data_IF_166925639901
#
_entry.id   IF_166925639901
#
_cell.length_a   1.000
_cell.length_b   1.000
_cell.length_c   1.000
_cell.angle_alpha   90.00
_cell.angle_beta   90.00
_cell.angle_gamma   90.00
#
_symmetry.space_group_name_H-M   'P 1'
#
loop_
_entity.id
_entity.type
_entity.pdbx_description
1 polymer ?
#
# COMPACT_ATOMS: atom_id res chain seq x y z
N UNK A 1 11.59 23.64 -10.50
CA UNK A 1 11.82 24.78 -9.56
C UNK A 1 11.39 24.24 -8.25
N UNK A 2 12.32 24.96 -7.44
CA UNK A 2 12.31 24.14 -5.84
C UNK A 2 11.27 25.15 -5.05
N UNK A 3 10.11 23.85 -4.66
CA UNK A 3 8.87 24.47 -4.13
C UNK A 3 9.50 24.98 -2.90
N UNK A 4 8.94 26.36 -1.99
CA UNK A 4 9.21 26.34 -0.53
C UNK A 4 7.77 26.92 0.06
N UNK A 5 7.65 26.78 1.50
CA UNK A 5 6.84 27.02 2.09
C UNK A 5 6.85 28.40 2.03
N UNK A 6 5.23 28.88 2.17
CA UNK A 6 4.66 30.10 1.94
C UNK A 6 4.51 30.57 0.30
N UNK A 7 5.29 29.99 -0.41
CA UNK A 7 4.89 29.98 -1.41
C UNK A 7 3.21 29.78 -2.41
N UNK A 8 3.05 30.74 -2.76
CA UNK A 8 1.61 30.57 -3.53
C UNK A 8 1.45 30.02 -4.88
N UNK A 9 1.06 29.09 -5.24
CA UNK A 9 1.27 28.24 -6.85
C UNK A 9 -0.32 28.63 -7.26
N UNK A 10 0.10 29.14 -8.62
CA UNK A 10 -1.61 29.40 -9.27
C UNK A 10 -2.24 28.02 -10.47
N UNK A 11 -2.66 26.88 -10.22
CA UNK A 11 -3.24 26.01 -10.98
C UNK A 11 -4.37 26.18 -12.07
N UNK A 12 -5.02 25.37 -12.79
CA UNK A 12 -6.05 25.62 -13.20
C UNK A 12 -7.04 25.84 -12.94
N UNK A 13 -7.40 25.39 -11.76
CA UNK A 13 -8.69 26.03 -11.20
C UNK A 13 -8.70 26.34 -9.71
N UNK A 14 -7.05 26.76 -9.58
CA UNK A 14 -7.80 27.24 -8.49
C UNK A 14 -6.10 28.14 -7.80
N UNK A 15 -5.83 28.34 -6.65
CA UNK A 15 -4.69 28.74 -5.86
C UNK A 15 -4.20 28.11 -4.34
N UNK A 16 -2.82 27.79 -4.21
CA UNK A 16 -2.86 27.40 -3.16
C UNK A 16 -1.36 27.29 -2.37
N UNK A 17 -1.65 27.80 -1.00
CA UNK A 17 -0.34 28.33 -0.47
C UNK A 17 0.56 27.30 0.00
N UNK A 18 1.57 26.76 -0.42
CA UNK A 18 2.35 25.80 0.75
C UNK A 18 2.38 26.27 2.10
N UNK A 19 2.38 25.16 3.01
CA UNK A 19 2.53 25.43 4.40
C UNK A 19 3.79 24.99 5.06
N UNK A 20 3.44 23.07 4.74
CA UNK A 20 4.41 22.19 5.48
C UNK A 20 4.95 21.62 4.11
N UNK A 21 6.03 20.96 4.42
CA UNK A 21 6.47 19.59 4.01
C UNK A 21 5.60 17.96 4.93
N UNK A 22 4.74 17.21 3.93
CA UNK A 22 4.37 15.90 4.54
C UNK A 22 5.27 14.64 4.46
N UNK A 23 5.75 14.70 3.02
CA UNK A 23 6.65 13.67 2.64
C UNK A 23 8.15 14.48 1.57
N UNK A 24 9.15 14.36 2.41
CA UNK A 24 10.06 14.62 1.93
C UNK A 24 10.36 16.25 1.20
N UNK A 25 10.92 16.24 0.17
CA UNK A 25 10.87 17.87 -0.43
C UNK A 25 10.22 17.91 -1.52
N UNK A 26 9.12 16.88 -2.04
CA UNK A 26 8.28 16.90 -3.32
C UNK A 26 6.88 16.59 -2.75
N UNK A 27 6.51 16.74 -1.29
CA UNK A 27 5.01 16.73 -0.96
C UNK A 27 4.48 17.74 0.22
N UNK A 28 3.42 18.62 -0.15
CA UNK A 28 2.97 19.61 0.81
C UNK A 28 1.89 19.44 0.95
N UNK A 29 1.50 19.81 2.36
CA UNK A 29 0.67 20.37 2.64
C UNK A 29 -0.22 21.77 2.23
N UNK A 30 -1.47 22.22 1.43
CA UNK A 30 -1.20 23.53 1.25
C UNK A 30 -2.52 23.79 1.75
N UNK A 31 -2.74 25.55 1.62
CA UNK A 31 -4.07 25.87 2.11
C UNK A 31 -4.71 26.37 0.76
N UNK A 32 -5.89 26.17 0.11
CA UNK A 32 -6.85 26.66 -0.88
C UNK A 32 -7.13 27.79 -0.02
N UNK A 33 -6.66 28.82 -1.60
CA UNK A 33 -6.70 30.02 -1.18
C UNK A 33 -8.19 30.17 -2.35
N UNK A 34 -8.45 29.80 -3.30
CA UNK A 34 -9.57 29.91 -3.96
C UNK A 34 -9.16 28.58 -5.35
N UNK A 35 -10.45 27.80 -4.82
CA UNK A 35 -10.89 26.69 -6.05
C UNK A 35 -12.44 26.03 -5.67
N UNK A 36 -13.27 26.08 -6.46
CA UNK A 36 -14.90 26.55 -6.37
C UNK A 36 -14.89 24.48 -6.64
N UNK A 37 -14.52 23.85 -6.67
CA UNK A 37 -14.51 22.74 -6.20
C UNK A 37 -13.96 21.59 -5.51
N UNK A 38 -13.26 22.53 -4.29
CA UNK A 38 -12.74 21.90 -2.85
C UNK A 38 -13.66 23.06 -2.09
N UNK A 39 -14.45 22.31 -1.38
CA UNK A 39 -15.08 22.06 -0.04
C UNK A 39 -14.26 23.46 1.14
N UNK A 40 -13.55 21.87 1.35
CA UNK A 40 -12.34 22.34 2.44
C UNK A 40 -11.35 23.07 2.52
N UNK A 41 -10.93 24.09 3.22
CA UNK A 41 -9.57 24.16 3.46
C UNK A 41 -8.29 23.61 3.09
N UNK A 42 -8.01 22.70 2.78
CA UNK A 42 -6.88 21.92 2.79
C UNK A 42 -6.73 21.20 1.39
N UNK A 43 -5.55 20.92 0.46
CA UNK A 43 -5.22 20.72 0.01
C UNK A 43 -3.75 19.57 -0.43
N UNK A 44 -3.68 18.65 -0.78
CA UNK A 44 -2.14 18.42 -0.75
C UNK A 44 -1.34 18.27 -2.34
N UNK A 45 -0.04 18.97 -2.55
CA UNK A 45 0.85 19.13 -3.25
C UNK A 45 1.83 18.61 -3.72
N UNK A 46 1.70 17.23 -4.68
CA UNK A 46 2.53 16.61 -4.98
C UNK A 46 3.93 17.13 -6.14
N UNK A 47 4.90 17.42 -6.08
CA UNK A 47 5.76 17.78 -7.12
C UNK A 47 6.90 16.89 -7.60
N UNK A 48 8.00 16.78 -8.12
CA UNK A 48 9.32 15.88 -8.05
C UNK A 48 10.22 16.89 -8.21
N UNK A 49 11.22 16.27 -6.95
CA UNK A 49 12.41 16.81 -6.58
C UNK A 49 13.58 15.81 -7.62
N UNK A 50 13.54 14.81 -8.14
CA UNK A 50 14.27 14.40 -9.23
C UNK A 50 13.97 13.71 -10.47
N UNK A 51 14.47 13.80 -11.35
CA UNK A 51 14.36 12.73 -12.67
C UNK A 51 13.44 11.71 -12.81
N UNK A 52 13.83 10.67 -11.25
CA UNK A 52 12.68 9.66 -11.51
C UNK A 52 11.65 9.66 -10.66
N UNK A 53 11.57 10.76 -10.17
CA UNK A 53 10.11 11.32 -9.10
C UNK A 53 9.36 11.90 -10.59
N UNK A 54 9.65 12.63 -11.49
CA UNK A 54 9.25 13.23 -12.49
C UNK A 54 8.55 12.59 -13.17
N UNK A 55 9.42 11.13 -13.82
CA UNK A 55 8.74 10.29 -14.59
C UNK A 55 7.18 9.63 -13.29
N UNK A 56 7.85 9.45 -12.48
CA UNK A 56 6.52 8.69 -11.38
C UNK A 56 5.22 9.52 -11.56
N UNK A 57 5.55 10.98 -11.34
CA UNK A 57 4.46 12.39 -11.33
C UNK A 57 3.61 12.29 -12.82
N UNK A 58 4.41 12.13 -13.87
CA UNK A 58 3.73 11.90 -15.46
C UNK A 58 2.91 10.83 -15.85
N UNK A 59 3.35 9.74 -14.87
CA UNK A 59 2.07 8.52 -14.93
C UNK A 59 1.56 8.49 -14.44
N UNK A 60 1.88 8.78 -12.63
CA UNK A 60 0.34 9.07 -12.32
C UNK A 60 -0.70 10.30 -12.70
N UNK A 61 -0.50 11.24 -13.39
CA UNK A 61 -0.86 12.18 -14.14
C UNK A 61 -1.85 11.74 -15.08
N UNK A 62 -1.30 10.81 -15.48
CA UNK A 62 -1.92 10.26 -17.44
C UNK A 62 -3.33 9.74 -16.42
N UNK A 63 -2.39 8.14 -15.12
CA UNK A 63 -3.93 7.58 -14.88
C UNK A 63 -5.26 8.38 -14.78
N UNK A 64 -4.73 9.51 -14.03
CA UNK A 64 -5.98 10.15 -13.98
C UNK A 64 -6.53 10.85 -14.80
N UNK A 65 -6.21 10.89 -16.68
CA UNK A 65 -7.04 10.80 -17.15
C UNK A 65 -7.95 9.57 -17.83
N UNK A 66 -8.30 8.45 -17.05
CA UNK A 66 -8.54 7.77 -17.02
C UNK A 66 -10.35 7.89 -16.38
N UNK A 67 -11.70 7.92 -16.64
CA UNK A 67 -12.22 8.32 -16.71
C UNK A 67 -12.86 7.59 -15.12
N UNK A 68 -12.88 6.71 -15.37
CA UNK A 68 -13.55 5.47 -14.09
C UNK A 68 -12.53 5.95 -13.16
N UNK A 69 -11.40 5.95 -13.02
CA UNK A 69 -10.10 6.27 -12.33
C UNK A 69 -10.07 7.44 -11.60
N UNK A 70 -10.85 8.48 -12.31
CA UNK A 70 -11.11 10.12 -11.95
C UNK A 70 -12.21 9.83 -10.79
N UNK A 71 -13.21 8.81 -11.36
CA UNK A 71 -14.64 9.09 -11.26
C UNK A 71 -14.72 8.27 -9.47
N UNK A 72 -13.68 6.94 -9.28
CA UNK A 72 -13.90 6.41 -8.40
C UNK A 72 -13.74 7.11 -6.95
N UNK A 73 -14.96 6.65 -6.16
CA UNK A 73 -15.07 7.29 -4.76
C UNK A 73 -13.68 6.70 -4.01
N UNK A 74 -13.29 5.31 -4.34
CA UNK A 74 -12.31 4.95 -3.64
C UNK A 74 -10.96 4.85 -3.71
N UNK A 75 -10.42 5.63 -4.80
CA UNK A 75 -9.54 6.49 -5.49
C UNK A 75 -8.73 7.49 -5.05
N UNK A 76 -7.94 8.51 -4.74
CA UNK A 76 -7.94 9.78 -3.38
C UNK A 76 -8.17 10.69 -5.15
N UNK A 77 -8.49 11.89 -5.31
CA UNK A 77 -9.12 12.66 -5.95
C UNK A 77 -7.78 13.27 -6.04
N UNK A 78 -7.76 13.82 -7.64
CA UNK A 78 -6.57 14.87 -8.20
C UNK A 78 -7.69 16.18 -8.48
N UNK A 79 -7.85 17.21 -7.89
CA UNK A 79 -8.48 18.05 -7.87
C UNK A 79 -7.84 19.24 -9.15
N UNK A 80 -6.71 19.60 -9.21
CA UNK A 80 -5.99 20.65 -10.11
C UNK A 80 -4.60 20.17 -10.47
N UNK A 81 -4.32 20.68 -11.41
CA UNK A 81 -2.80 20.56 -11.55
C UNK A 81 -1.98 21.75 -11.39
N UNK A 82 -0.72 22.28 -11.45
CA UNK A 82 -0.32 23.45 -11.62
C UNK A 82 1.41 23.28 -12.45
N UNK A 83 0.95 23.94 -13.90
CA UNK A 83 2.02 23.64 -14.49
C UNK A 83 3.12 24.12 -14.45
N UNK A 84 4.08 23.19 -15.07
CA UNK A 84 5.68 24.50 -14.70
C UNK A 84 5.35 25.34 -16.33
N UNK A 85 6.13 26.66 -16.00
CA UNK A 85 6.02 27.28 -17.44
C UNK A 85 6.74 26.97 -18.22
N UNK A 86 6.18 26.99 -19.28
CA UNK A 86 6.84 26.49 -20.31
C UNK A 86 6.46 25.27 -21.42
N UNK A 87 6.11 24.43 -20.98
CA UNK A 87 5.65 22.66 -21.13
C UNK A 87 4.07 22.89 -20.92
N UNK A 88 3.03 22.25 -21.79
CA UNK A 88 1.87 21.92 -21.28
C UNK A 88 1.82 20.50 -21.00
N UNK A 89 2.83 19.65 -21.45
CA UNK A 89 2.91 17.92 -21.14
C UNK A 89 3.62 17.68 -20.06
N UNK A 90 4.07 18.59 -19.07
CA UNK A 90 4.51 18.75 -17.92
C UNK A 90 3.25 18.98 -16.32
N UNK A 91 2.64 18.12 -15.77
CA UNK A 91 1.46 18.39 -15.01
C UNK A 91 2.81 19.75 -13.91
N UNK A 92 3.52 19.63 -13.48
CA UNK A 92 4.25 20.48 -12.62
C UNK A 92 4.31 20.09 -11.18
N UNK A 93 2.87 20.44 -10.81
CA UNK A 93 2.72 19.57 -9.53
C UNK A 93 0.96 19.25 -10.01
N UNK A 94 0.96 18.04 -9.20
CA UNK A 94 -0.40 17.32 -8.82
C UNK A 94 -1.31 17.90 -7.12
N UNK A 95 -2.48 18.81 -7.35
CA UNK A 95 -3.24 19.08 -6.34
C UNK A 95 -4.65 17.63 -6.30
N UNK A 96 -4.14 16.79 -5.35
CA UNK A 96 -4.92 16.15 -4.02
C UNK A 96 -6.19 17.08 -3.37
N UNK A 97 -6.93 16.07 -3.18
CA UNK A 97 -7.92 16.07 -2.20
C UNK A 97 -6.93 16.13 -0.78
N UNK A 98 -7.58 16.81 0.20
CA UNK A 98 -6.92 16.47 1.50
C UNK A 98 -7.63 15.44 2.38
N UNK A 99 -6.51 14.71 3.11
CA UNK A 99 -7.14 13.33 3.70
C UNK A 99 -6.32 13.19 5.36
N UNK A 100 -7.16 12.97 6.25
CA UNK A 100 -5.96 13.50 7.60
C UNK A 100 -4.91 12.64 7.87
N UNK A 101 -4.94 11.59 7.30
CA UNK A 101 -3.54 10.75 7.71
C UNK A 101 -3.64 9.89 6.67
N UNK A 102 -2.46 9.44 6.42
CA UNK A 102 -1.78 8.24 5.94
C UNK A 102 -2.55 7.16 6.90
N UNK A 103 -2.73 5.44 6.41
CA UNK A 103 -2.77 4.28 7.01
C UNK A 103 -1.96 4.03 7.99
N UNK A 104 -0.12 4.48 7.98
CA UNK A 104 0.88 4.78 8.54
C UNK A 104 0.99 4.77 9.51
N UNK A 105 0.21 6.35 9.52
CA UNK A 105 0.08 7.30 10.92
C UNK A 105 -0.91 6.85 12.07
N UNK A 106 -2.14 6.26 11.45
CA UNK A 106 -3.22 5.14 12.45
C UNK A 106 -2.45 4.21 13.26
N UNK A 107 -2.10 4.34 14.86
CA UNK A 107 -1.94 3.66 15.56
C UNK A 107 -2.18 2.32 15.82
N UNK A 108 -1.08 1.37 15.74
CA UNK A 108 -1.66 0.03 15.95
C UNK A 108 -3.28 -0.27 16.95
N UNK A 109 -2.90 0.20 17.52
CA UNK A 109 -3.68 -0.14 19.00
C UNK A 109 -5.43 0.57 19.00
N UNK A 110 -5.69 1.63 18.01
CA UNK A 110 -6.73 2.57 17.11
C UNK A 110 -6.98 1.80 16.30
N UNK A 111 -6.08 0.98 15.30
CA UNK A 111 -6.44 0.36 14.43
C UNK A 111 -7.33 -0.62 14.37
N UNK A 112 -7.09 -1.56 15.33
CA UNK A 112 -7.68 -2.68 15.59
C UNK A 112 -8.83 -2.45 16.99
N UNK A 113 -8.74 -1.64 18.05
CA UNK A 113 -9.86 -1.04 18.43
C UNK A 113 -11.12 -0.48 17.99
N UNK A 114 -10.92 -0.28 16.85
CA UNK A 114 -11.94 0.45 15.95
C UNK A 114 -12.65 -0.57 14.64
N UNK A 115 -13.73 -1.65 15.03
CA UNK A 115 -13.74 -2.42 13.95
C UNK A 115 -14.53 -1.84 12.82
N UNK A 116 -14.94 -0.34 12.33
CA UNK A 116 -15.02 0.40 11.44
C UNK A 116 -13.50 0.48 10.58
N UNK A 117 -12.53 0.50 10.85
CA UNK A 117 -11.29 1.11 10.19
C UNK A 117 -10.68 0.03 9.92
N UNK A 118 -10.68 -0.97 10.10
CA UNK A 118 -10.06 -2.74 9.40
C UNK A 118 -11.00 -2.52 7.69
N UNK A 119 -12.47 -2.74 7.93
CA UNK A 119 -13.42 -2.80 7.41
C UNK A 119 -13.87 -2.09 6.08
N UNK A 120 -13.51 -0.45 6.74
CA UNK A 120 -13.39 0.64 5.38
C UNK A 120 -12.39 0.35 4.69
N UNK A 121 -11.23 0.50 5.35
CA UNK A 121 -9.93 0.61 4.68
C UNK A 121 -10.25 -0.50 3.31
N UNK A 122 -10.46 -1.89 4.11
CA UNK A 122 -10.60 -3.16 2.86
C UNK A 122 -11.88 -2.96 2.12
N UNK A 123 -12.83 -2.53 2.25
CA UNK A 123 -13.67 -1.87 1.41
C UNK A 123 -13.09 -0.99 0.47
N UNK A 124 -12.76 0.23 0.85
CA UNK A 124 -11.91 1.00 -0.33
C UNK A 124 -10.88 0.50 -1.07
N UNK A 125 -9.87 -0.02 0.08
CA UNK A 125 -8.71 -1.06 -1.68
C UNK A 125 -9.36 -1.84 -1.96
N UNK A 126 -10.02 -2.90 -1.70
CA UNK A 126 -10.73 -3.77 -3.13
C UNK A 126 -11.51 -3.16 -3.68
N UNK A 127 -12.25 -2.28 -3.71
CA UNK A 127 -13.22 -1.69 -4.36
C UNK A 127 -12.23 -0.54 -5.78
N UNK A 128 -10.84 0.19 -5.22
CA UNK A 128 -10.08 0.33 -6.50
C UNK A 128 -9.35 -0.72 -6.83
N UNK A 129 -8.98 -1.51 -6.40
CA UNK A 129 -8.43 -3.18 -6.74
C UNK A 129 -9.72 -3.72 -8.00
N UNK A 130 -10.69 -3.99 -7.84
CA UNK A 130 -11.88 -3.72 -8.56
C UNK A 130 -11.73 -3.65 -9.76
N UNK A 131 -11.97 -2.08 -9.61
CA UNK A 131 -11.59 -1.11 -10.93
C UNK A 131 -10.53 -1.02 -11.46
N UNK A 132 -9.62 -1.49 -11.46
CA UNK A 132 -8.23 -1.87 -12.10
C UNK A 132 -7.84 -3.46 -12.46
N UNK A 133 -9.02 -4.20 -12.22
CA UNK A 133 -9.02 -5.38 -12.45
C UNK A 133 -9.69 -5.34 -13.73
N UNK A 134 -10.48 -4.48 -13.89
CA UNK A 134 -11.34 -4.34 -14.97
C UNK A 134 -10.39 -3.43 -16.20
N UNK A 135 -9.73 -2.59 -15.40
CA UNK A 135 -8.80 -1.71 -16.68
C UNK A 135 -7.90 -2.57 -16.88
N UNK A 136 -7.24 -3.79 -16.54
CA UNK A 136 -5.94 -4.77 -16.93
C UNK A 136 -4.96 -4.13 -16.12
N UNK A 137 -4.97 -3.62 -15.13
CA UNK A 137 -3.74 -2.84 -14.56
C UNK A 137 -3.45 -3.18 -12.99
N UNK A 138 -2.29 -3.10 -12.28
CA UNK A 138 -2.13 -3.30 -10.73
C UNK A 138 -1.21 -2.39 -10.28
N UNK A 139 -1.71 -1.87 -9.31
CA UNK A 139 -0.96 -1.14 -8.38
C UNK A 139 0.46 -0.73 -7.74
N UNK A 140 0.89 -2.16 -7.48
CA UNK A 140 2.47 -2.57 -7.02
C UNK A 140 2.60 -2.54 -5.94
N UNK A 141 2.31 -1.45 -5.36
CA UNK A 141 2.26 -0.37 -4.19
C UNK A 141 1.29 -0.13 -3.15
N UNK A 142 0.21 -1.04 -3.40
CA UNK A 142 -0.93 -1.09 -1.70
C UNK A 142 -0.10 -1.08 -0.33
N UNK A 143 0.38 -0.48 0.03
CA UNK A 143 0.52 -0.45 1.60
C UNK A 143 0.33 0.87 2.46
N UNK A 144 0.61 0.69 3.61
CA UNK A 144 0.35 1.69 5.07
C UNK A 144 0.46 3.37 4.53
N UNK A 145 1.56 3.30 3.51
CA UNK A 145 1.75 5.20 2.86
C UNK A 145 1.08 5.46 1.88
N UNK A 146 0.15 4.58 1.07
CA UNK A 146 -0.63 5.22 0.12
C UNK A 146 -2.02 4.77 0.17
N UNK A 147 -2.52 4.42 1.64
CA UNK A 147 -3.73 4.42 1.66
C UNK A 147 -3.83 5.66 2.98
N UNK A 148 -5.30 6.47 2.22
CA UNK A 148 -5.49 7.71 3.22
C UNK A 148 -7.00 7.67 3.96
N UNK A 149 -6.74 8.11 5.19
CA UNK A 149 -8.27 8.32 5.94
C UNK A 149 -8.52 9.30 6.68
N UNK A 150 -9.38 9.53 7.09
CA UNK A 150 -10.46 10.96 7.00
C UNK A 150 -11.17 10.41 8.44
N UNK A 151 -12.06 11.72 9.11
CA UNK A 151 -12.70 11.54 10.03
C UNK A 151 -12.58 10.10 10.60
N UNK A 152 -11.68 9.45 11.24
CA UNK A 152 -11.22 8.27 11.94
C UNK A 152 -12.14 8.42 13.45
N UNK A 153 -12.33 9.84 13.85
CA UNK A 153 -13.05 9.93 14.88
C UNK A 153 -14.32 10.21 15.02
N UNK A 154 -15.42 10.46 14.11
CA UNK A 154 -16.24 10.90 13.36
C UNK A 154 -17.34 9.60 13.32
N UNK A 155 -18.51 9.88 12.79
CA UNK A 155 -19.27 8.68 12.45
C UNK A 155 -19.22 7.85 11.48
N UNK A 156 -18.73 8.50 10.31
CA UNK A 156 -18.31 7.61 9.02
C UNK A 156 -16.73 8.00 8.04
N UNK A 157 -15.98 7.20 8.74
CA UNK A 157 -14.94 7.44 8.74
C UNK A 157 -14.72 6.45 7.07
N UNK A 158 -13.77 7.65 6.76
CA UNK A 158 -13.43 7.58 5.03
C UNK A 158 -12.03 6.98 4.41
N UNK A 159 -11.75 5.92 3.89
CA UNK A 159 -10.79 5.46 3.06
C UNK A 159 -10.58 5.87 1.66
N UNK A 160 -9.67 5.77 0.99
CA UNK A 160 -8.66 5.98 -0.45
C UNK A 160 -7.53 5.65 -0.57
N UNK A 161 -7.81 5.08 -1.52
CA UNK A 161 -6.07 4.45 -1.85
C UNK A 161 -5.64 5.52 -3.22
N UNK A 162 -4.48 5.88 -3.03
CA UNK A 162 -3.81 7.00 -3.98
C UNK A 162 -2.20 6.42 -4.07
N UNK A 163 -1.05 7.13 -4.89
CA UNK A 163 -0.27 7.14 -5.43
C UNK A 163 -0.20 6.03 -6.86
N UNK A 164 -0.56 6.18 -7.57
CA UNK A 164 -1.30 6.08 -9.17
C UNK A 164 0.25 5.96 -9.93
N UNK A 165 1.22 6.09 -9.27
CA UNK A 165 2.66 6.82 -10.24
C UNK A 165 2.65 5.42 -10.89
N UNK A 166 3.01 4.18 -9.98
CA UNK A 166 3.23 3.03 -10.54
C UNK A 166 2.41 2.15 -10.87
N UNK A 167 1.42 2.15 -11.48
CA UNK A 167 0.47 1.66 -12.16
C UNK A 167 1.15 0.67 -13.22
N UNK A 168 0.59 -0.62 -13.66
CA UNK A 168 0.96 -0.98 -14.60
C UNK A 168 0.04 -1.58 -15.19
N UNK A 169 0.24 -2.48 -16.83
CA UNK A 169 -0.63 -3.68 -17.43
C UNK A 169 0.09 -4.76 -16.37
N UNK A 170 -1.54 -5.65 -16.44
CA UNK A 170 -1.13 -6.92 -15.62
C UNK A 170 0.15 -7.75 -16.30
N UNK A 171 1.05 -8.50 -15.30
CA UNK A 171 1.66 -9.24 -16.65
C UNK A 171 3.10 -8.84 -17.41
N UNK A 172 2.78 -7.25 -17.41
CA UNK A 172 3.54 -6.74 -18.42
C UNK A 172 5.06 -6.74 -18.23
N UNK A 173 5.55 -6.99 -17.34
CA UNK A 173 6.82 -7.24 -16.33
C UNK A 173 6.98 -8.27 -15.35
N UNK A 174 8.11 -8.97 -15.67
CA UNK A 174 8.58 -9.89 -14.60
C UNK A 174 9.33 -9.49 -13.82
N UNK A 175 9.48 -8.00 -13.76
CA UNK A 175 10.29 -7.27 -12.44
C UNK A 175 9.56 -7.10 -11.10
N UNK A 176 10.30 -7.32 -10.26
CA UNK A 176 9.91 -6.95 -8.48
C UNK A 176 9.28 -6.11 -8.13
N UNK A 177 8.45 -5.78 -9.01
CA UNK A 177 7.66 -3.91 -9.07
C UNK A 177 7.31 -3.59 -7.35
N UNK A 178 6.76 -4.94 -6.26
CA UNK A 178 5.93 -4.49 -5.35
C UNK A 178 7.23 -4.00 -4.26
N UNK A 179 7.27 -3.49 -3.55
CA UNK A 179 7.83 -3.31 -1.98
C UNK A 179 8.09 -4.46 -1.40
N UNK A 180 9.23 -4.55 -0.28
CA UNK A 180 9.18 -5.82 0.39
C UNK A 180 8.56 -6.53 1.05
N UNK A 181 7.89 -4.94 1.85
CA UNK A 181 7.02 -6.20 2.81
C UNK A 181 5.87 -6.83 1.84
N UNK A 182 5.10 -6.05 1.58
CA UNK A 182 3.99 -6.12 0.57
C UNK A 182 4.10 -7.05 -0.63
N UNK A 183 5.53 -7.62 -0.66
CA UNK A 183 5.75 -8.45 -2.16
C UNK A 183 4.83 -9.90 -2.10
N UNK A 184 4.34 -10.28 -3.23
CA UNK A 184 3.60 -11.53 -3.45
C UNK A 184 4.39 -12.71 -3.56
N UNK A 185 3.89 -13.95 -3.14
CA UNK A 185 4.65 -14.89 -3.41
C UNK A 185 4.45 -15.12 -5.10
N UNK A 186 3.93 -15.32 -5.71
CA UNK A 186 4.21 -14.97 -7.02
C UNK A 186 5.30 -14.25 -7.32
N UNK A 187 5.46 -13.05 -7.25
CA UNK A 187 6.27 -12.08 -7.45
C UNK A 187 7.84 -12.47 -7.27
N UNK A 188 7.84 -12.92 -5.68
CA UNK A 188 9.18 -13.70 -5.40
C UNK A 188 9.54 -14.63 -6.52
N UNK A 189 8.65 -15.21 -6.76
CA UNK A 189 9.07 -16.59 -7.38
C UNK A 189 9.45 -16.03 -9.34
N UNK A 190 9.44 -14.82 -9.24
CA UNK A 190 9.20 -14.23 -11.09
C UNK A 190 8.12 -14.10 -11.88
N UNK A 191 6.97 -14.29 -11.57
CA UNK A 191 5.71 -14.45 -12.16
C UNK A 191 5.60 -12.97 -12.59
N UNK A 192 6.01 -11.81 -12.09
CA UNK A 192 5.44 -10.58 -12.32
C UNK A 192 4.29 -10.33 -11.98
N UNK A 193 3.96 -8.87 -11.38
CA UNK A 193 2.49 -8.17 -10.30
C UNK A 193 1.65 -8.70 -11.61
N UNK A 194 0.41 -9.21 -10.35
CA UNK A 194 -0.81 -9.30 -10.83
C UNK A 194 -2.08 -8.68 -10.00
N UNK A 195 -3.23 -9.52 -10.61
CA UNK A 195 -4.08 -8.59 -9.82
C UNK A 195 -4.22 -9.08 -8.37
N UNK A 196 -4.14 -10.65 -8.28
CA UNK A 196 -3.97 -10.90 -6.64
C UNK A 196 -2.54 -11.10 -5.92
N UNK A 197 -2.01 -10.11 -6.86
CA UNK A 197 -0.59 -9.66 -6.39
C UNK A 197 -0.96 -8.33 -5.43
N UNK A 198 -1.88 -7.55 -5.63
CA UNK A 198 -1.83 -6.58 -4.71
C UNK A 198 -3.23 -7.02 -3.56
N UNK A 199 -3.99 -7.95 -4.05
CA UNK A 199 -5.04 -8.59 -3.03
C UNK A 199 -4.17 -9.01 -1.83
N UNK A 200 -3.11 -9.59 -1.84
CA UNK A 200 -2.04 -9.59 -1.40
C UNK A 200 -1.66 -9.11 -0.58
N UNK A 201 -1.02 -7.36 -1.34
CA UNK A 201 -0.50 -6.69 -0.35
C UNK A 201 -1.29 -5.81 0.59
N UNK A 202 -3.16 -6.10 0.21
CA UNK A 202 -3.98 -5.62 1.04
C UNK A 202 -3.83 -6.63 2.66
N UNK A 203 -3.95 -7.53 2.05
CA UNK A 203 -3.45 -8.61 3.12
C UNK A 203 -2.38 -8.34 4.29
N UNK A 204 -1.30 -7.92 3.67
CA UNK A 204 0.04 -7.51 4.53
C UNK A 204 -0.42 -6.12 5.42
N UNK A 205 -1.00 -5.77 4.23
CA UNK A 205 -1.11 -4.14 5.11
C UNK A 205 -2.28 -4.09 6.28
N UNK A 206 -3.10 -5.06 6.47
CA UNK A 206 -3.77 -4.59 7.30
C UNK A 206 -3.11 -5.77 8.22
N UNK A 207 -2.60 -6.76 7.96
CA UNK A 207 -1.52 -7.57 9.37
C UNK A 207 -0.43 -6.44 10.04
N UNK A 208 0.17 -5.91 9.06
CA UNK A 208 0.92 -4.66 9.47
C UNK A 208 0.24 -3.60 10.36
N UNK A 209 -0.84 -2.73 9.77
CA UNK A 209 -1.31 -1.96 11.09
C UNK A 209 -2.30 -2.70 12.13
N UNK A 210 -2.38 -3.70 12.31
CA UNK A 210 -2.95 -4.37 13.61
C UNK A 210 -1.64 -4.83 14.45
N UNK A 211 -0.45 -5.13 13.90
CA UNK A 211 0.70 -5.30 14.75
C UNK A 211 1.47 -4.41 15.14
N UNK A 212 1.98 -3.81 16.28
CA UNK A 212 2.85 -3.12 16.16
C UNK A 212 4.44 -3.85 15.62
N UNK A 213 4.60 -4.82 16.08
CA UNK A 213 5.86 -5.38 15.30
C UNK A 213 5.33 -5.55 13.60
N UNK A 214 6.75 -5.33 12.72
CA UNK A 214 6.62 -5.59 11.53
C UNK A 214 6.93 -7.32 11.00
N UNK A 215 5.34 -8.19 11.14
CA UNK A 215 5.47 -9.17 11.01
C UNK A 215 5.82 -9.31 9.30
N UNK A 216 6.01 -8.84 8.20
CA UNK A 216 6.16 -9.12 6.72
C UNK A 216 7.47 -8.07 6.85
N UNK A 217 8.34 -8.58 5.50
CA UNK A 217 9.81 -7.37 4.90
C UNK A 217 11.06 -8.06 6.03
N UNK A 218 12.30 -7.01 6.02
CA UNK A 218 13.07 -7.11 6.50
C UNK A 218 13.55 -6.03 7.73
N UNK A 219 12.40 -5.74 8.61
CA UNK A 219 13.11 -4.05 9.55
C UNK A 219 13.17 -4.66 10.58
N UNK A 220 12.89 -6.34 10.77
CA UNK A 220 13.38 -6.63 12.19
C UNK A 220 14.92 -7.93 11.81
N UNK A 221 15.51 -7.69 10.59
CA UNK A 221 16.83 -8.11 10.28
C UNK A 221 17.87 -8.20 10.46
N UNK A 222 18.37 -9.51 11.56
CA UNK A 222 19.40 -9.04 11.80
C UNK A 222 20.74 -9.92 11.52
N UNK A 223 21.08 -10.29 10.49
CA UNK A 223 22.38 -10.87 9.72
C UNK A 223 22.33 -9.73 8.45
N UNK A 224 23.85 -9.66 8.05
CA UNK A 224 24.10 -9.11 6.78
C UNK A 224 23.73 -9.39 5.63
N UNK A 225 23.41 -8.55 4.65
CA UNK A 225 22.95 -9.48 3.32
C UNK A 225 21.59 -9.96 3.23
N UNK A 226 21.53 -10.82 2.34
CA UNK A 226 20.46 -11.48 2.11
C UNK A 226 19.20 -11.19 2.53
N UNK A 227 18.87 -10.08 2.51
CA UNK A 227 17.74 -9.19 2.66
C UNK A 227 16.02 -9.79 2.23
N UNK A 228 16.35 -10.71 0.73
CA UNK A 228 14.95 -11.12 0.07
C UNK A 228 15.43 -12.93 0.71
N UNK A 229 15.90 -13.40 1.19
CA UNK A 229 15.55 -14.56 1.66
C UNK A 229 15.18 -14.65 3.16
N UNK A 230 15.59 -13.28 3.66
CA UNK A 230 15.28 -12.74 5.31
C UNK A 230 13.71 -12.82 5.18
N UNK A 231 13.02 -11.85 3.84
CA UNK A 231 11.57 -11.41 3.93
C UNK A 231 10.99 -12.82 3.10
N UNK A 232 11.44 -13.67 2.60
CA UNK A 232 10.53 -15.25 2.02
C UNK A 232 10.59 -16.05 3.22
N UNK A 233 11.59 -16.07 4.17
CA UNK A 233 12.08 -17.22 5.01
C UNK A 233 10.40 -16.63 6.41
N UNK A 234 10.17 -15.43 6.16
CA UNK A 234 9.06 -15.08 6.73
C UNK A 234 7.79 -15.42 6.87
N UNK A 235 7.37 -15.66 5.38
CA UNK A 235 6.41 -16.05 4.54
C UNK A 235 6.28 -17.22 4.76
N UNK A 236 7.63 -18.00 4.65
CA UNK A 236 7.32 -19.48 5.12
C UNK A 236 7.05 -19.64 6.86
N UNK A 237 7.61 -18.87 7.60
CA UNK A 237 7.02 -19.33 9.02
C UNK A 237 5.99 -19.32 9.34
N UNK A 238 5.24 -17.21 8.64
CA UNK A 238 3.62 -16.91 9.24
C UNK A 238 2.61 -17.89 8.07
N UNK A 239 3.16 -18.68 6.83
CA UNK A 239 2.02 -18.85 6.16
C UNK A 239 2.34 -20.63 5.94
N UNK A 240 2.75 -20.90 4.77
CA UNK A 240 3.85 -21.92 4.52
C UNK A 240 4.70 -21.75 3.29
N UNK A 241 5.35 -23.11 3.15
CA UNK A 241 6.40 -23.04 1.92
C UNK A 241 6.00 -22.17 0.35
N UNK A 242 6.82 -21.27 0.17
CA UNK A 242 6.08 -21.04 -1.19
C UNK A 242 6.44 -21.90 -2.81
N UNK A 243 7.44 -22.86 -2.48
CA UNK A 243 7.10 -23.80 -3.60
C UNK A 243 9.19 -23.00 -4.00
N UNK A 244 9.37 -23.96 -5.44
CA UNK A 244 10.63 -23.04 -5.97
C UNK A 244 10.10 -22.03 -6.92
N UNK A 245 10.99 -21.35 -7.22
CA UNK A 245 11.08 -19.82 -8.11
C UNK A 245 10.15 -20.39 -9.57
N UNK A 246 9.60 -19.49 -10.05
CA UNK A 246 8.97 -19.78 -11.48
C UNK A 246 10.21 -20.09 -12.31
N UNK A 247 10.94 -19.03 -12.48
CA UNK A 247 12.60 -18.97 -12.78
C UNK A 247 13.42 -19.66 -12.30
N UNK A 248 14.26 -21.00 -12.48
CA UNK A 248 14.54 -20.94 -11.39
C UNK A 248 16.81 -20.42 -11.55
N UNK A 249 16.38 -19.71 -12.29
CA UNK A 249 18.56 -19.22 -12.05
C UNK A 249 18.36 -18.17 -11.61
N UNK A 250 17.60 -16.80 -11.48
CA UNK A 250 18.10 -15.82 -10.60
C UNK A 250 17.47 -15.93 -9.16
N UNK A 251 16.92 -16.34 -9.18
CA UNK A 251 16.26 -16.87 -7.44
C UNK A 251 16.33 -17.98 -6.64
N UNK A 252 17.02 -19.16 -7.12
CA UNK A 252 16.54 -20.16 -6.12
C UNK A 252 18.21 -20.68 -5.12
N UNK A 253 18.78 -19.38 -5.49
CA UNK A 253 19.89 -19.54 -4.33
C UNK A 253 19.47 -18.60 -3.26
N UNK A 254 18.23 -17.57 -3.18
CA UNK A 254 17.86 -16.57 -2.36
C UNK A 254 16.28 -17.75 -1.79
N UNK A 255 15.67 -18.84 -2.64
CA UNK A 255 14.54 -19.55 -1.77
C UNK A 255 15.24 -20.59 -0.92
N UNK A 256 16.35 -21.66 -1.03
CA UNK A 256 17.36 -22.39 -0.90
C UNK A 256 17.86 -21.08 0.56
N UNK A 257 18.28 -20.39 0.32
CA UNK A 257 18.63 -20.15 2.07
C UNK A 257 17.42 -19.78 2.87
N UNK A 258 16.38 -19.16 2.30
CA UNK A 258 14.99 -18.36 2.71
C UNK A 258 14.43 -19.39 3.66
N UNK A 259 14.32 -20.98 2.99
CA UNK A 259 14.12 -22.13 3.74
C UNK A 259 14.75 -22.71 4.90
N UNK A 260 16.61 -22.26 4.60
CA UNK A 260 16.93 -22.48 5.88
C UNK A 260 17.17 -21.45 6.85
N UNK A 261 17.12 -20.14 6.32
CA UNK A 261 16.86 -18.84 7.40
C UNK A 261 15.52 -19.40 8.34
N UNK A 262 14.59 -20.02 7.41
CA UNK A 262 12.95 -20.19 8.50
C UNK A 262 13.03 -20.99 9.10
N UNK A 263 14.11 -22.33 9.58
CA UNK A 263 14.45 -23.39 10.47
C UNK A 263 15.29 -23.19 11.27
N UNK A 264 16.36 -22.05 10.81
CA UNK A 264 17.63 -22.19 11.86
C UNK A 264 17.40 -21.49 13.03
N UNK A 265 18.02 -22.20 14.26
CA UNK A 265 18.03 -21.65 15.50
C UNK A 265 19.46 -20.23 15.99
N UNK A 266 19.24 -19.30 16.44
CA UNK A 266 20.01 -18.28 16.65
C UNK A 266 21.03 -18.86 17.12
N UNK A 267 22.27 -18.92 17.61
CA UNK A 267 23.77 -19.34 18.18
C UNK A 267 23.98 -18.93 19.65
N UNK A 268 23.30 -17.27 19.30
CA UNK A 268 23.49 -16.57 20.57
C UNK A 268 22.33 -16.74 21.88
N UNK A 269 20.86 -17.27 21.31
CA UNK A 269 19.88 -17.59 22.62
C UNK A 269 19.43 -19.11 22.29
N UNK A 270 19.46 -19.65 21.36
CA UNK A 270 19.11 -20.76 20.86
C UNK A 270 17.44 -20.74 20.73
N UNK A 271 16.91 -19.75 20.13
CA UNK A 271 16.13 -19.18 19.71
C UNK A 271 15.42 -19.67 17.86
N UNK A 272 14.54 -19.50 17.35
CA UNK A 272 13.99 -19.06 15.99
C UNK A 272 14.96 -18.01 15.78
N UNK A 273 15.40 -17.96 14.65
CA UNK A 273 16.80 -17.15 14.18
C UNK A 273 15.43 -15.76 13.79
N UNK A 274 14.32 -16.45 12.38
CA UNK A 274 13.29 -15.95 12.33
C UNK A 274 12.01 -16.35 13.61
N UNK A 275 11.97 -14.75 14.63
CA UNK A 275 11.44 -14.79 15.02
C UNK A 275 9.09 -15.14 15.29
N UNK A 276 8.64 -15.82 15.69
CA UNK A 276 7.47 -15.83 15.74
C UNK A 276 7.05 -17.17 15.68
N UNK A 277 5.36 -17.53 15.49
CA UNK A 277 4.90 -18.57 14.45
C UNK A 277 4.07 -18.53 13.64
N UNK A 278 3.32 -19.02 13.08
CA UNK A 278 2.15 -18.40 12.12
C UNK A 278 1.53 -17.15 12.02
N UNK A 279 1.12 -16.88 11.20
CA UNK A 279 0.17 -15.50 11.07
C UNK A 279 -1.25 -15.78 12.29
N UNK A 280 -1.86 -16.44 12.15
CA UNK A 280 -2.86 -16.75 13.03
C UNK A 280 -2.49 -16.38 14.44
N UNK A 281 -1.19 -17.04 14.65
CA UNK A 281 -0.87 -16.95 16.55
C UNK A 281 -0.22 -15.67 16.66
N UNK A 282 0.41 -15.15 15.67
CA UNK A 282 1.12 -13.75 15.85
C UNK A 282 0.01 -12.72 16.33
N UNK A 283 -1.38 -12.89 15.53
CA UNK A 283 -2.40 -11.89 15.15
C UNK A 283 -2.95 -11.91 16.83
N UNK A 284 -3.51 -13.52 16.75
CA UNK A 284 -4.26 -13.57 18.34
C UNK A 284 -3.44 -13.10 19.23
N UNK A 285 -1.78 -13.54 19.75
CA UNK A 285 -1.33 -12.97 20.57
C UNK A 285 -1.66 -11.00 20.95
N UNK A 286 -1.84 -10.48 20.05
CA UNK A 286 -1.91 -9.13 20.29
C UNK A 286 -3.78 -9.07 21.58
N UNK A 287 -3.16 -8.83 22.94
CA UNK A 287 -4.64 -8.62 23.61
C UNK A 287 -4.93 -7.21 24.00
N UNK A 288 -4.50 -6.07 23.45
CA UNK A 288 -4.80 -5.31 23.81
C UNK A 288 -5.29 -3.74 23.03
N UNK A 289 -6.29 -3.76 22.32
CA UNK A 289 -6.90 -4.40 22.13
C UNK A 289 -7.57 -5.83 21.41
N UNK A 290 -7.61 -7.16 21.34
CA UNK A 290 -7.52 -8.31 20.70
C UNK A 290 -8.11 -7.69 19.24
N UNK A 291 -7.56 -8.74 18.32
CA UNK A 291 -7.48 -8.94 16.79
C UNK A 291 -8.94 -10.03 16.82
N UNK A 292 -10.46 -9.44 16.71
CA UNK A 292 -11.41 -10.45 16.16
C UNK A 292 -10.99 -11.52 15.28
N UNK A 293 -11.19 -12.59 15.68
CA UNK A 293 -11.35 -13.91 14.99
C UNK A 293 -11.43 -14.01 13.37
N UNK A 294 -12.47 -13.21 13.56
CA UNK A 294 -13.33 -12.84 11.84
C UNK A 294 -12.32 -11.95 10.98
N UNK A 295 -11.43 -10.91 11.68
CA UNK A 295 -10.68 -10.18 11.06
C UNK A 295 -9.32 -11.29 10.70
N UNK A 296 -8.98 -11.95 11.48
CA UNK A 296 -7.91 -12.87 11.09
C UNK A 296 -8.62 -13.96 10.19
N UNK A 297 -9.70 -14.26 10.20
CA UNK A 297 -10.17 -15.41 8.91
C UNK A 297 -10.21 -14.57 7.30
N UNK A 298 -10.38 -12.97 7.58
CA UNK A 298 -10.73 -12.18 6.18
C UNK A 298 -8.95 -12.14 5.87
N UNK A 299 -7.92 -11.82 6.39
CA UNK A 299 -6.81 -11.55 6.44
C UNK A 299 -6.06 -12.84 5.61
N UNK A 300 -6.61 -14.03 6.74
CA UNK A 300 -6.32 -15.30 6.07
C UNK A 300 -5.91 -15.64 4.11
N UNK A 301 -7.88 -15.31 4.32
CA UNK A 301 -8.35 -15.53 3.09
C UNK A 301 -7.74 -14.68 1.99
N UNK A 302 -6.74 -13.51 2.26
CA UNK A 302 -6.19 -12.58 1.01
C UNK A 302 -4.57 -13.16 1.14
N UNK A 303 -3.97 -13.75 2.31
CA UNK A 303 -3.01 -14.26 2.55
C UNK A 303 -2.56 -15.85 1.84
N UNK A 304 -3.38 -15.97 1.21
CA UNK A 304 -2.84 -17.17 0.31
C UNK A 304 -1.74 -17.31 -0.57
N UNK A 305 -0.85 -18.12 -0.36
CA UNK A 305 0.29 -18.50 -0.94
C UNK A 305 -0.03 -18.75 -2.21
N UNK A 306 -0.54 -19.57 -2.86
CA UNK A 306 -0.95 -20.33 -4.39
C UNK A 306 -1.75 -19.15 -4.88
N UNK A 307 -1.50 -17.76 -5.46
CA UNK A 307 -1.99 -17.11 -6.07
C UNK A 307 -3.65 -17.15 -7.17
N UNK A 308 -3.26 -18.42 -7.88
CA UNK A 308 -4.59 -19.01 -8.48
C UNK A 308 -5.71 -19.17 -7.58
N UNK A 309 -5.44 -19.66 -6.12
CA UNK A 309 -6.77 -19.92 -5.25
C UNK A 309 -6.88 -18.54 -4.09
N UNK A 310 -6.07 -17.35 -4.38
CA UNK A 310 -6.35 -16.43 -3.75
C UNK A 310 -7.86 -15.42 -4.53
N UNK A 311 -8.93 -14.61 -3.66
CA UNK A 311 -9.86 -14.45 -4.22
C UNK A 311 -9.46 -13.02 -5.34
N UNK A 312 -10.07 -12.83 -5.92
CA UNK A 312 -10.18 -11.47 -7.06
C UNK A 312 -11.14 -10.23 -5.92
N UNK A 313 -10.54 -9.23 -6.08
CA UNK A 313 -10.91 -8.12 -5.26
C UNK A 313 -12.76 -8.27 -5.02
N UNK A 314 -13.81 -8.47 -5.88
CA UNK A 314 -15.16 -8.63 -5.92
C UNK A 314 -15.57 -9.94 -5.18
N UNK A 315 -14.90 -10.75 -5.22
CA UNK A 315 -14.98 -11.88 -4.19
C UNK A 315 -14.79 -11.90 -2.75
N UNK A 316 -13.60 -11.03 -2.41
CA UNK A 316 -13.11 -10.63 -1.50
C UNK A 316 -14.06 -9.66 -0.53
N UNK A 317 -14.62 -8.80 -1.37
CA UNK A 317 -15.84 -7.76 -1.11
C UNK A 317 -16.75 -8.27 0.02
N UNK A 318 -17.19 -10.01 -0.62
CA UNK A 318 -18.18 -10.62 -0.26
C UNK A 318 -17.79 -11.31 0.74
N UNK A 319 -16.93 -11.25 1.24
CA UNK A 319 -16.65 -12.05 2.66
C UNK A 319 -17.11 -11.63 3.67
N UNK A 320 -17.70 -12.75 4.59
CA UNK A 320 -18.58 -12.55 5.44
C UNK A 320 -18.16 -11.43 6.72
N UNK A 321 -17.33 -11.56 6.85
CA UNK A 321 -16.21 -10.33 7.97
C UNK A 321 -16.80 -8.87 6.91
N UNK A 322 -16.52 -8.42 6.23
CA UNK A 322 -17.19 -7.12 5.18
C UNK A 322 -18.99 -6.94 4.89
N UNK A 323 -19.35 -8.08 5.47
CA UNK A 323 -20.69 -8.25 5.02
C UNK A 323 -21.28 -8.07 6.47
N UNK A 324 -20.88 -8.05 7.50
CA UNK A 324 -21.36 -7.89 8.81
C UNK A 324 -21.77 -6.84 9.22
N UNK A 325 -22.54 -6.07 9.57
CA UNK A 325 -23.04 -5.40 10.20
C UNK A 325 -21.72 -4.52 11.75
N UNK A 326 -21.31 -3.27 11.48
CA UNK A 326 -20.95 -2.67 12.64
C UNK A 326 -21.81 -2.13 13.32
#
# INVERSE_FOLDING_TARGET
MALRIGQVLRGGKGKYELLEPLKGSSVFKARVLSNPSIQGEWAVIKSAATHEESIGLKREYRNYGILEIASCPYIRTLHDIVRSNGDQHDPGCLVFEWMDLDLRSVQANRFRGDPRLPKVVSRAVLSALGLFKKLGVVHTDVNVNNIYVSDIDGLSPIAKLGDLGNLITEGSTKQRGQSLPCRAPEVWQGMGCQHSSDVWSLGVTLARRLSPRPLFGPSDKIIQGFTEAWCIAKIIRLLSPLGPPADCRPYKDEFELAEQLAVMDNPHDGTRLIKGGTLREELQRLAEPPVPSELVEFIESLLVVDHSKRPIASEALQHPYLQSFT
#
